data_IF_807725016180
#
_entry.id   IF_807725016180
#
_cell.length_a   1.000
_cell.length_b   1.000
_cell.length_c   1.000
_cell.angle_alpha   90.00
_cell.angle_beta   90.00
_cell.angle_gamma   90.00
#
_symmetry.space_group_name_H-M   'P 1'
#
loop_
_entity.id
_entity.type
_entity.pdbx_description
1 polymer ?
#
# COMPACT_ATOMS: atom_id res chain seq x y z
N UNK A 1 1.61 13.97 12.26
CA UNK A 1 2.27 12.58 11.97
C UNK A 1 3.20 12.55 12.72
N UNK A 2 3.79 10.91 13.20
CA UNK A 2 5.16 10.50 13.75
C UNK A 2 6.25 10.90 12.52
N UNK A 3 7.37 11.47 12.92
CA UNK A 3 8.35 11.48 11.89
C UNK A 3 8.95 10.26 11.73
N UNK A 4 9.44 10.19 10.41
CA UNK A 4 10.37 8.64 10.39
C UNK A 4 11.52 8.34 11.54
N UNK A 5 12.46 8.96 11.76
CA UNK A 5 13.18 8.09 13.44
C UNK A 5 12.15 7.56 13.85
N UNK A 6 10.79 8.43 14.23
CA UNK A 6 10.26 8.23 15.80
C UNK A 6 9.26 6.94 15.38
N UNK A 7 9.02 6.82 13.88
CA UNK A 7 8.09 5.71 13.67
C UNK A 7 9.25 4.23 13.55
N UNK A 8 10.48 4.52 13.18
CA UNK A 8 11.16 3.29 13.23
C UNK A 8 11.65 3.17 14.20
N UNK A 9 11.62 3.88 15.40
CA UNK A 9 12.34 3.40 16.98
C UNK A 9 10.86 2.48 17.36
N UNK A 10 9.91 2.99 17.23
CA UNK A 10 8.89 2.17 17.73
C UNK A 10 8.63 1.12 16.77
N UNK A 11 8.85 0.75 15.50
CA UNK A 11 8.59 -0.18 14.80
C UNK A 11 9.65 -1.22 14.81
N UNK A 12 10.91 -1.33 15.60
CA UNK A 12 11.61 -2.05 16.20
C UNK A 12 10.96 -2.88 17.61
N UNK A 13 10.16 -1.85 18.34
CA UNK A 13 9.67 -2.86 19.59
C UNK A 13 8.26 -3.38 19.36
N UNK A 14 7.91 -2.89 18.17
CA UNK A 14 6.44 -3.53 17.85
C UNK A 14 6.66 -5.29 16.95
N UNK A 15 8.10 -5.27 16.53
CA UNK A 15 8.45 -6.13 15.88
C UNK A 15 8.46 -7.40 16.69
N UNK A 16 8.51 -7.49 18.37
CA UNK A 16 8.59 -8.21 19.19
C UNK A 16 7.18 -9.23 18.76
N UNK A 17 6.19 -8.68 18.76
CA UNK A 17 4.76 -8.61 18.99
C UNK A 17 4.38 -9.89 17.39
N UNK A 18 3.33 -10.53 17.63
CA UNK A 18 3.11 -11.05 16.09
C UNK A 18 2.67 -10.22 15.23
N UNK A 19 3.05 -10.15 14.15
CA UNK A 19 2.41 -9.50 12.99
C UNK A 19 2.72 -9.90 12.04
N UNK A 20 1.77 -9.13 10.87
CA UNK A 20 2.23 -9.85 9.54
C UNK A 20 1.90 -8.60 8.66
N UNK A 21 3.08 -8.53 7.51
CA UNK A 21 3.09 -7.03 6.46
C UNK A 21 3.37 -7.78 5.03
N UNK A 22 2.09 -7.57 4.44
CA UNK A 22 1.86 -7.49 3.12
C UNK A 22 2.37 -6.25 1.82
N UNK A 23 3.12 -6.44 1.54
CA UNK A 23 3.20 -5.24 0.75
C UNK A 23 3.00 -5.75 -0.91
N UNK A 24 2.16 -4.68 -1.30
CA UNK A 24 1.18 -5.04 -2.59
C UNK A 24 2.04 -4.14 -3.92
N UNK A 25 2.84 -4.66 -4.89
CA UNK A 25 3.63 -4.10 -5.60
C UNK A 25 2.96 -3.32 -6.86
N UNK A 26 3.49 -2.39 -7.43
CA UNK A 26 2.82 -1.55 -8.20
C UNK A 26 2.93 -1.93 -9.52
N UNK A 27 3.57 -3.05 -9.94
CA UNK A 27 2.78 -4.16 -11.33
C UNK A 27 1.67 -4.77 -10.40
N UNK A 28 1.92 -5.48 -9.64
CA UNK A 28 0.71 -6.59 -9.55
C UNK A 28 -1.17 -5.32 -9.46
N UNK A 29 -0.55 -4.09 -8.46
CA UNK A 29 -1.90 -3.35 -8.84
C UNK A 29 -1.85 -3.19 -10.25
N UNK A 30 -1.24 -2.45 -10.89
CA UNK A 30 -1.05 -2.20 -12.21
C UNK A 30 -2.46 -3.63 -12.98
N UNK A 31 -1.64 -4.38 -13.10
CA UNK A 31 -2.30 -5.91 -13.19
C UNK A 31 -3.47 -6.13 -13.44
N UNK A 32 -3.57 -6.13 -11.18
CA UNK A 32 -5.00 -5.86 -10.89
C UNK A 32 -6.51 -4.80 -11.44
N UNK A 33 -5.49 -3.74 -11.79
CA UNK A 33 -6.46 -2.92 -12.53
C UNK A 33 -6.26 -2.57 -13.75
N UNK A 34 -5.66 -3.49 -14.56
CA UNK A 34 -5.86 -4.23 -15.85
C UNK A 34 -7.22 -5.01 -16.12
N UNK A 35 -6.96 -6.38 -14.91
CA UNK A 35 -8.12 -7.04 -15.05
C UNK A 35 -9.51 -6.53 -15.03
N UNK A 36 -9.54 -5.37 -14.17
CA UNK A 36 -10.94 -4.72 -13.88
C UNK A 36 -10.97 -4.88 -12.36
N UNK A 37 -9.79 -5.36 -11.49
CA UNK A 37 -10.23 -5.39 -9.68
C UNK A 37 -9.92 -3.84 -9.41
N UNK A 38 -10.38 -3.19 -8.57
CA UNK A 38 -10.65 -2.10 -7.88
C UNK A 38 -9.41 -2.26 -7.02
N UNK A 39 -8.80 -1.11 -6.60
CA UNK A 39 -8.02 -0.85 -5.50
C UNK A 39 -8.69 -1.07 -3.75
N UNK A 40 -9.91 -0.87 -3.64
CA UNK A 40 -9.77 -1.30 -2.62
C UNK A 40 -10.71 -3.12 -2.70
N UNK A 41 -10.83 -3.78 -3.42
CA UNK A 41 -10.72 -5.18 -3.78
C UNK A 41 -9.30 -5.88 -3.25
N UNK A 42 -8.08 -4.90 -4.28
CA UNK A 42 -6.74 -5.58 -3.92
C UNK A 42 -6.38 -5.27 -2.50
N UNK A 43 -6.27 -3.93 -1.65
CA UNK A 43 -6.46 -3.86 -0.50
C UNK A 43 -6.95 -4.93 0.44
N UNK A 44 -8.40 -4.79 0.08
CA UNK A 44 -9.12 -6.22 1.31
C UNK A 44 -8.69 -7.42 0.74
N UNK A 45 -8.13 -8.03 -0.35
CA UNK A 45 -7.47 -9.55 -0.37
C UNK A 45 -6.14 -9.45 0.54
N UNK A 46 -5.03 -8.43 0.12
CA UNK A 46 -4.24 -8.23 1.13
C UNK A 46 -4.36 -7.63 2.41
N UNK A 47 -5.06 -7.61 3.02
CA UNK A 47 -5.79 -7.35 4.46
C UNK A 47 -6.07 -8.75 5.35
N UNK A 48 -6.82 -9.57 4.11
CA UNK A 48 -7.15 -10.52 5.19
C UNK A 48 -6.37 -11.74 4.51
N UNK A 49 -5.33 -11.23 3.72
CA UNK A 49 -4.17 -12.48 4.00
C UNK A 49 -3.43 -11.93 5.14
N UNK A 50 -2.86 -10.59 5.94
CA UNK A 50 -2.22 -10.51 6.69
C UNK A 50 -2.92 -10.65 7.65
N UNK A 51 -4.55 -10.22 8.41
CA UNK A 51 -5.48 -10.95 9.24
C UNK A 51 -5.31 -12.38 9.64
N UNK A 52 -5.20 -13.55 8.37
CA UNK A 52 -5.35 -14.88 8.40
C UNK A 52 -3.64 -15.03 9.14
N UNK A 53 -2.57 -14.39 8.48
CA UNK A 53 -1.47 -14.85 9.09
C UNK A 53 -1.50 -14.67 10.34
N UNK A 54 -1.62 -13.42 10.84
CA UNK A 54 -1.48 -13.19 12.35
C UNK A 54 -2.65 -13.86 13.33
N UNK A 55 -3.90 -14.36 12.70
CA UNK A 55 -4.10 -15.06 13.65
C UNK A 55 -4.11 -16.49 13.57
N UNK A 56 -3.80 -17.30 12.74
CA UNK A 56 -2.66 -18.91 13.13
C UNK A 56 -1.64 -18.43 13.61
N UNK A 57 -0.60 -17.51 13.74
CA UNK A 57 0.14 -17.85 14.61
C UNK A 57 -0.18 -17.15 16.42
N UNK A 58 -1.66 -16.55 16.47
CA UNK A 58 -1.78 -16.44 17.73
C UNK A 58 -2.96 -17.16 18.35
N UNK A 59 -3.61 -18.09 17.23
CA UNK A 59 -4.54 -18.96 17.72
C UNK A 59 -6.53 -17.93 17.83
N UNK A 60 -7.32 -18.39 17.16
CA UNK A 60 -8.73 -17.93 16.86
C UNK A 60 -9.17 -17.84 17.93
N UNK A 61 -8.84 -18.93 18.82
CA UNK A 61 -9.46 -18.90 20.00
C UNK A 61 -8.98 -17.74 21.29
N UNK A 62 -7.56 -16.87 20.76
CA UNK A 62 -7.40 -15.88 21.72
C UNK A 62 -7.50 -14.90 21.40
N UNK A 63 -8.45 -14.87 19.84
CA UNK A 63 -8.54 -13.35 19.32
C UNK A 63 -10.26 -12.91 20.15
N UNK A 64 -10.06 -11.73 20.35
CA UNK A 64 -11.77 -10.78 20.72
C UNK A 64 -11.78 -10.34 20.20
N UNK A 65 -11.51 -9.47 19.20
CA UNK A 65 -11.58 -8.56 17.95
C UNK A 65 -10.54 -8.56 16.68
N UNK A 66 -10.90 -7.98 15.72
CA UNK A 66 -10.36 -7.91 14.64
C UNK A 66 -10.39 -6.54 14.44
N UNK A 67 -9.61 -5.11 14.62
CA UNK A 67 -10.46 -3.86 14.00
C UNK A 67 -9.27 -3.56 12.55
N UNK A 68 -10.02 -3.31 11.68
CA UNK A 68 -9.84 -2.56 10.26
C UNK A 68 -10.20 -1.42 10.09
N UNK A 69 -8.54 -0.55 9.76
CA UNK A 69 -8.90 1.06 9.11
C UNK A 69 -9.16 0.99 7.46
N UNK A 70 -10.45 1.62 7.45
CA UNK A 70 -10.98 1.26 6.50
C UNK A 70 -10.61 1.87 5.22
N UNK A 71 -9.98 2.01 4.04
CA UNK A 71 -10.26 3.07 2.98
C UNK A 71 -11.24 3.13 1.86
N UNK A 72 -12.16 2.50 2.20
CA UNK A 72 -13.63 2.38 1.08
C UNK A 72 -14.46 4.25 2.20
N UNK A 73 -14.88 5.06 0.87
CA UNK A 73 -15.66 5.45 1.68
C UNK A 73 -16.91 5.02 2.09
N UNK A 74 -17.32 4.06 2.30
CA UNK A 74 -18.14 3.00 3.18
C UNK A 74 -17.45 1.95 3.69
N UNK A 75 -17.68 2.04 5.21
CA UNK A 75 -17.03 0.80 6.01
C UNK A 75 -17.69 -0.24 5.59
N UNK A 76 -18.98 -0.56 5.61
CA UNK A 76 -19.61 -1.96 5.70
C UNK A 76 -19.34 -2.68 4.24
N UNK A 77 -19.05 -1.47 2.94
CA UNK A 77 -18.78 -2.31 1.72
C UNK A 77 -17.43 -2.68 1.81
N UNK A 78 -16.39 -1.99 2.86
CA UNK A 78 -15.05 -2.69 2.55
C UNK A 78 -14.98 -4.16 3.47
N UNK A 79 -16.02 -4.01 4.26
CA UNK A 79 -15.99 -5.34 5.35
C UNK A 79 -16.98 -6.55 4.26
N UNK A 80 -17.68 -6.51 3.43
CA UNK A 80 -17.81 -7.20 2.79
C UNK A 80 -17.25 -7.85 1.39
N UNK A 81 -16.18 -6.43 1.40
CA UNK A 81 -15.40 -6.75 0.29
C UNK A 81 -14.13 -7.61 1.34
N UNK A 82 -13.74 -7.51 2.00
CA UNK A 82 -12.64 -8.59 3.19
C UNK A 82 -13.64 -9.81 3.60
N UNK A 83 -14.72 -9.96 3.82
CA UNK A 83 -15.44 -11.37 3.71
C UNK A 83 -15.36 -12.18 2.83
N UNK A 84 -14.85 -11.75 1.24
CA UNK A 84 -14.75 -12.72 0.48
C UNK A 84 -12.96 -13.45 0.55
N UNK A 85 -12.45 -12.92 0.89
CA UNK A 85 -11.10 -13.20 1.35
C UNK A 85 -10.54 -13.52 2.84
N UNK A 86 -11.50 -13.58 3.69
CA UNK A 86 -11.36 -13.78 4.72
C UNK A 86 -12.00 -13.97 5.70
N UNK A 87 -12.73 -15.04 6.40
CA UNK A 87 -14.26 -15.39 6.98
C UNK A 87 -13.78 -14.30 8.23
N UNK A 88 -14.73 -13.54 7.53
CA UNK A 88 -14.72 -12.16 8.55
C UNK A 88 -16.09 -12.45 9.44
N UNK A 89 -15.87 -13.13 10.11
CA UNK A 89 -16.68 -13.65 11.76
C UNK A 89 -17.36 -12.41 12.14
N UNK A 90 -18.19 -12.54 13.48
CA UNK A 90 -18.23 -11.43 13.99
C UNK A 90 -17.61 -10.81 14.80
N UNK A 91 -16.52 -10.79 15.11
CA UNK A 91 -14.93 -10.27 15.38
C UNK A 91 -14.53 -8.84 14.65
N UNK A 92 -14.90 -9.15 13.06
CA UNK A 92 -14.07 -8.10 12.27
C UNK A 92 -14.97 -7.00 12.72
N UNK A 93 -14.22 -6.14 12.59
CA UNK A 93 -14.83 -4.75 12.56
C UNK A 93 -14.27 -3.69 11.45
N UNK A 94 -14.77 -2.63 10.71
CA UNK A 94 -13.95 -1.19 9.85
C UNK A 94 -14.51 -0.43 10.38
N UNK A 95 -13.98 0.64 10.51
CA UNK A 95 -13.70 2.21 11.16
C UNK A 95 -13.35 2.99 10.16
N UNK A 96 -13.53 4.16 10.28
CA UNK A 96 -12.67 5.19 9.37
C UNK A 96 -11.37 5.68 10.58
N UNK A 97 -10.20 5.82 9.86
CA UNK A 97 -9.03 6.54 11.02
C UNK A 97 -9.22 5.47 12.21
N UNK A 98 -9.18 4.32 11.98
CA UNK A 98 -9.27 3.04 12.86
C UNK A 98 -7.79 2.86 14.01
N UNK A 99 -6.87 3.67 13.00
CA UNK A 99 -5.54 4.08 13.37
C UNK A 99 -4.93 4.79 14.32
N UNK A 100 -6.13 6.07 14.52
CA UNK A 100 -5.78 7.12 15.61
C UNK A 100 -6.75 6.77 16.58
N UNK A 101 -8.08 5.87 16.56
CA UNK A 101 -8.86 5.37 17.58
C UNK A 101 -8.57 3.88 18.26
N UNK A 102 -7.55 2.82 17.55
CA UNK A 102 -7.18 1.73 18.11
C UNK A 102 -5.53 1.68 18.23
N UNK A 103 -5.18 1.36 19.32
CA UNK A 103 -3.95 1.14 19.57
C UNK A 103 -3.19 0.03 18.83
N UNK A 104 -3.80 -1.22 18.41
CA UNK A 104 -3.51 -2.18 17.67
C UNK A 104 -3.43 -1.75 16.45
N UNK A 105 -4.51 -0.80 15.88
CA UNK A 105 -4.29 -0.56 13.99
C UNK A 105 -3.36 0.27 14.08
N UNK A 106 -3.19 1.67 14.98
CA UNK A 106 -1.79 2.41 15.04
C UNK A 106 -0.49 1.23 14.82
N UNK A 107 -0.34 0.56 15.64
CA UNK A 107 0.90 -0.26 15.31
C UNK A 107 1.24 -0.69 13.97
N UNK A 108 0.02 -1.36 13.47
CA UNK A 108 0.01 -2.19 12.32
C UNK A 108 0.32 -0.82 11.52
N UNK A 109 -0.30 0.57 11.26
CA UNK A 109 0.16 1.62 10.44
C UNK A 109 1.61 1.57 10.62
N UNK A 110 2.24 2.09 11.66
CA UNK A 110 3.75 2.53 12.04
C UNK A 110 4.60 1.38 10.83
N UNK A 111 3.84 0.00 11.07
CA UNK A 111 5.28 -1.53 10.93
C UNK A 111 4.85 -1.04 8.96
N UNK A 112 3.39 -0.54 8.70
CA UNK A 112 3.10 -0.66 6.83
C UNK A 112 3.67 0.44 6.60
N UNK A 113 3.57 1.36 7.46
CA UNK A 113 4.76 2.75 6.80
C UNK A 113 6.26 2.76 6.97
N UNK A 114 6.79 1.89 7.71
CA UNK A 114 8.21 1.68 7.99
C UNK A 114 8.58 0.76 6.74
N UNK A 115 8.00 0.05 6.47
CA UNK A 115 8.36 -1.43 5.38
C UNK A 115 7.98 -0.76 3.79
N UNK A 116 6.95 0.72 3.93
CA UNK A 116 6.64 1.41 2.53
C UNK A 116 7.72 2.16 2.59
N UNK A 117 8.79 3.01 3.43
CA UNK A 117 9.92 4.18 3.66
C UNK A 117 11.05 3.20 3.08
N UNK A 118 10.76 2.15 3.63
CA UNK A 118 12.22 1.25 3.40
C UNK A 118 12.26 0.54 1.62
N UNK A 119 11.16 0.12 1.17
CA UNK A 119 10.90 -0.29 -0.48
C UNK A 119 11.00 0.75 -0.73
N UNK A 120 10.62 2.33 -0.99
CA UNK A 120 11.02 3.74 -1.58
C UNK A 120 12.54 3.64 -1.12
N UNK A 121 13.45 3.38 -0.28
CA UNK A 121 14.57 3.61 -0.19
C UNK A 121 15.40 3.14 -1.02
N UNK A 122 14.96 1.60 -1.14
CA UNK A 122 15.51 0.38 -1.98
C UNK A 122 15.65 0.99 -3.92
N UNK A 123 14.17 1.54 -4.24
CA UNK A 123 14.04 1.70 -5.27
C UNK A 123 14.98 3.22 -5.60
N UNK A 124 15.24 4.03 -4.87
CA UNK A 124 16.18 5.36 -5.07
C UNK A 124 17.48 4.70 -5.35
N UNK A 125 17.83 3.67 -4.11
CA UNK A 125 19.81 3.20 -4.78
C UNK A 125 19.29 2.39 -6.13
N UNK A 126 18.09 1.38 -6.38
CA UNK A 126 18.27 0.97 -7.98
C UNK A 126 18.44 2.19 -9.04
N UNK A 127 17.71 3.01 -8.94
CA UNK A 127 17.88 4.29 -9.56
C UNK A 127 19.16 4.87 -9.48
N UNK A 128 19.18 5.38 -8.66
CA UNK A 128 20.93 5.92 -8.16
C UNK A 128 20.86 7.15 -7.68
N UNK A 129 19.01 7.53 -7.97
CA UNK A 129 18.51 9.08 -7.50
C UNK A 129 17.60 9.37 -7.00
N UNK A 130 17.45 10.14 -5.67
CA UNK A 130 16.34 10.65 -5.08
C UNK A 130 15.39 10.64 -6.19
N UNK A 131 14.47 10.34 -6.32
CA UNK A 131 12.49 10.85 -7.16
C UNK A 131 11.57 11.47 -6.29
N UNK A 132 12.02 11.98 -4.79
CA UNK A 132 11.16 12.60 -3.74
C UNK A 132 10.21 11.56 -3.48
N UNK A 133 8.68 11.85 -3.62
CA UNK A 133 8.00 11.62 -2.58
C UNK A 133 7.07 10.11 -3.46
N UNK A 134 7.13 10.27 -4.61
CA UNK A 134 6.65 9.17 -5.35
C UNK A 134 5.12 9.72 -5.54
N UNK A 135 4.53 11.04 -5.07
CA UNK A 135 3.42 11.43 -4.85
C UNK A 135 3.07 12.28 -6.76
N UNK A 136 1.73 12.43 -7.05
CA UNK A 136 1.73 12.93 -8.54
C UNK A 136 1.93 14.57 -8.22
N UNK A 137 1.76 14.76 -6.51
CA UNK A 137 2.07 16.95 -6.85
C UNK A 137 3.64 16.72 -7.11
N UNK A 138 4.19 16.25 -6.57
CA UNK A 138 5.55 15.86 -6.18
C UNK A 138 6.34 16.51 -7.56
N UNK A 139 7.45 17.97 -7.77
CA UNK A 139 7.91 18.06 -9.00
C UNK A 139 9.08 17.12 -8.91
N UNK A 140 9.24 16.97 -8.23
CA UNK A 140 10.73 15.48 -8.54
C UNK A 140 10.65 14.46 -8.34
N UNK A 141 9.36 13.90 -8.45
CA UNK A 141 9.27 12.52 -9.20
C UNK A 141 8.34 12.82 -10.61
N UNK A 142 7.40 13.87 -10.89
CA UNK A 142 7.19 13.80 -11.99
C UNK A 142 8.51 14.21 -13.24
N UNK A 143 9.49 15.55 -12.30
CA UNK A 143 11.02 15.08 -12.94
C UNK A 143 11.74 13.92 -13.36
N UNK A 144 11.57 12.55 -12.28
CA UNK A 144 12.12 11.83 -12.68
C UNK A 144 11.35 10.93 -12.99
N UNK A 145 9.85 10.51 -13.47
CA UNK A 145 9.17 10.06 -14.27
C UNK A 145 9.15 10.15 -16.15
N UNK A 146 9.45 11.70 -16.21
CA UNK A 146 9.64 12.44 -17.44
C UNK A 146 10.82 11.65 -17.93
N UNK A 147 12.29 11.83 -17.00
CA UNK A 147 13.95 11.73 -17.36
C UNK A 147 13.75 9.94 -17.44
N UNK A 148 13.33 9.05 -16.67
CA UNK A 148 13.24 8.09 -16.99
C UNK A 148 12.26 6.97 -17.84
N UNK A 149 11.52 7.75 -18.59
CA UNK A 149 9.86 6.86 -18.96
C UNK A 149 10.67 6.01 -19.96
N UNK A 150 11.16 6.07 -20.72
CA UNK A 150 12.27 4.83 -21.59
C UNK A 150 12.26 3.69 -20.70
N UNK A 151 12.88 3.86 -19.57
CA UNK A 151 13.54 2.82 -18.43
C UNK A 151 12.24 1.76 -18.25
N UNK A 152 12.63 0.73 -18.89
CA UNK A 152 12.00 -0.91 -18.45
C UNK A 152 12.18 -1.23 -17.04
N UNK A 153 12.82 -0.59 -16.36
CA UNK A 153 12.99 -1.06 -14.79
C UNK A 153 11.70 -0.28 -14.28
N UNK A 154 11.37 1.33 -14.88
CA UNK A 154 9.76 1.64 -14.12
C UNK A 154 8.29 0.56 -14.21
N UNK A 155 8.70 -0.46 -15.25
CA UNK A 155 7.72 -1.35 -15.08
C UNK A 155 7.03 -2.02 -13.60
N UNK A 156 8.19 -2.26 -13.27
CA UNK A 156 8.16 -2.91 -12.28
C UNK A 156 7.88 -1.95 -10.64
N UNK A 157 8.52 -0.61 -10.84
CA UNK A 157 7.70 0.66 -9.79
C UNK A 157 6.57 1.51 -9.76
N UNK A 158 6.12 1.65 -11.20
CA UNK A 158 5.42 2.56 -11.42
C UNK A 158 3.70 2.31 -11.61
N UNK A 159 2.65 2.59 -10.82
CA UNK A 159 1.31 2.28 -11.10
C UNK A 159 1.44 3.01 -12.47
N UNK A 160 1.06 2.06 -13.52
CA UNK A 160 0.84 2.49 -15.09
C UNK A 160 -0.88 2.96 -15.30
N UNK A 161 -1.42 2.62 -13.93
CA UNK A 161 -3.08 3.06 -14.37
C UNK A 161 -3.35 3.87 -13.34
N UNK A 162 -2.32 4.47 -12.71
CA UNK A 162 -2.53 6.16 -12.10
C UNK A 162 -2.64 7.20 -12.91
N UNK A 163 -3.63 8.59 -13.03
CA UNK A 163 -3.70 9.47 -14.27
C UNK A 163 -2.83 10.02 -15.17
N UNK A 164 -1.73 10.35 -13.25
CA UNK A 164 -0.41 10.97 -14.02
C UNK A 164 0.31 9.99 -14.42
N UNK A 165 0.68 8.98 -14.48
CA UNK A 165 1.24 8.51 -15.03
C UNK A 165 0.72 7.64 -16.73
N UNK A 166 -0.41 7.73 -17.03
CA UNK A 166 -1.33 7.95 -18.09
C UNK A 166 -1.25 9.09 -19.13
N UNK A 167 -1.05 10.00 -18.32
CA UNK A 167 -0.50 11.53 -18.97
C UNK A 167 0.47 11.61 -19.31
N UNK A 168 1.37 10.93 -18.75
CA UNK A 168 3.17 10.98 -19.38
C UNK A 168 3.42 10.07 -20.50
N UNK A 169 2.80 9.03 -20.17
CA UNK A 169 2.64 8.27 -21.51
C UNK A 169 2.18 9.09 -22.39
N UNK A 170 0.92 9.31 -22.48
CA UNK A 170 0.00 9.69 -24.17
C UNK A 170 1.06 10.68 -24.34
N UNK A 171 1.62 11.68 -23.52
CA UNK A 171 2.60 13.14 -24.08
C UNK A 171 3.78 12.70 -24.73
N UNK A 172 4.25 11.47 -24.18
CA UNK A 172 5.37 10.93 -24.86
C UNK A 172 5.08 10.09 -26.39
N UNK A 173 3.85 9.95 -26.31
CA UNK A 173 3.57 8.90 -27.90
C UNK A 173 2.84 10.40 -28.80
N UNK A 174 2.68 11.16 -28.44
CA UNK A 174 2.24 11.97 -29.19
C UNK A 174 3.58 13.04 -29.47
N UNK A 175 4.52 13.14 -28.66
CA UNK A 175 5.54 13.77 -29.45
C UNK A 175 6.57 12.86 -30.11
N UNK A 176 6.19 11.49 -29.68
CA UNK A 176 7.56 10.33 -31.02
C UNK A 176 6.45 10.76 -32.23
N UNK A 177 5.10 11.21 -32.41
CA UNK A 177 4.51 10.92 -33.71
C UNK A 177 5.20 12.32 -34.51
N UNK A 178 5.74 13.43 -33.77
CA UNK A 178 6.37 14.29 -34.49
C UNK A 178 7.69 14.28 -34.85
N UNK A 179 8.30 13.43 -34.14
CA UNK A 179 10.35 13.65 -34.57
C UNK A 179 10.43 11.95 -35.58
#
# INVERSE_FOLDING_TARGET
>A
LLKPEKREELARELRNYPHALVAVTAKEITEDMTRKVSLNETEARAMASAIQTVVEKVGFENVSRIMVDSPDPTTSKFKARLRKYYDADSKVHCEHKADVNHVEVGAASILAKVLRDDEVRKIKKIFGEDFGTGYSHDAATIAFLKKHLKDERLHEFVRWKWSTAKKLKVTQLELSKFL
#
